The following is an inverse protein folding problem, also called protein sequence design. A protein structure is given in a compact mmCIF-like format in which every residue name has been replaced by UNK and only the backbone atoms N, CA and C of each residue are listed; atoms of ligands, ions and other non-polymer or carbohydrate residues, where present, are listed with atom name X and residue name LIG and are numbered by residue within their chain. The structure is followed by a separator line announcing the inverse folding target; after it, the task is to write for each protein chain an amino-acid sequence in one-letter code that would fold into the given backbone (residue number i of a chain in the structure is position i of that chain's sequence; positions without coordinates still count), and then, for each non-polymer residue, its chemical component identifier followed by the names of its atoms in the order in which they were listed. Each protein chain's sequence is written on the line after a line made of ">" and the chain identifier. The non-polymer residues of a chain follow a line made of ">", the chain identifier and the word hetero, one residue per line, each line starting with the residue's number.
data_IF_570674677988
#
_entry.id   IF_570674677988
#
_cell.length_a   1.000
_cell.length_b   1.000
_cell.length_c   1.000
_cell.angle_alpha   90.00
_cell.angle_beta   90.00
_cell.angle_gamma   90.00
#
_symmetry.space_group_name_H-M   'P 1'
#
loop_
_entity.id
_entity.type
_entity.pdbx_description
1 polymer ?
#
# COMPACT_ATOMS: atom_id res chain seq x y z
N UNK A 1 -15.03 2.98 9.74
CA UNK A 1 -16.63 2.82 10.45
C UNK A 1 -16.90 1.27 9.45
N UNK A 2 -17.64 1.36 8.22
CA UNK A 2 -18.34 0.33 7.31
C UNK A 2 -17.32 -1.06 7.37
N UNK A 3 -15.69 -1.37 7.19
CA UNK A 3 -14.77 -1.66 6.78
C UNK A 3 -14.16 -2.48 7.54
N UNK A 4 -13.87 -1.92 8.87
CA UNK A 4 -13.23 -2.01 9.90
C UNK A 4 -13.32 -3.52 10.22
N UNK A 5 -11.81 -4.27 10.96
CA UNK A 5 -12.40 -5.24 11.11
C UNK A 5 -12.78 -6.30 10.00
N UNK A 6 -12.92 -5.87 8.40
CA UNK A 6 -13.48 -6.65 7.79
C UNK A 6 -12.68 -8.38 7.68
N UNK A 7 -11.55 -8.36 8.13
CA UNK A 7 -10.91 -9.49 7.65
C UNK A 7 -11.18 -10.60 9.02
N UNK A 8 -11.76 -9.69 10.09
CA UNK A 8 -12.13 -10.48 11.14
C UNK A 8 -13.13 -11.09 11.15
N UNK A 9 -13.89 -11.31 10.11
CA UNK A 9 -15.35 -11.19 9.91
C UNK A 9 -15.52 -12.63 9.84
N UNK A 10 -16.74 -13.16 9.92
CA UNK A 10 -16.87 -14.86 9.70
C UNK A 10 -16.63 -15.00 8.08
N UNK A 11 -16.21 -15.84 7.26
CA UNK A 11 -15.89 -15.85 5.43
C UNK A 11 -17.45 -15.40 5.06
N UNK A 12 -18.53 -16.19 5.49
CA UNK A 12 -19.67 -15.92 4.61
C UNK A 12 -20.10 -13.95 4.65
N UNK A 13 -19.56 -13.49 5.05
CA UNK A 13 -19.90 -11.91 5.82
C UNK A 13 -18.90 -10.92 5.21
N UNK A 14 -17.91 -11.45 4.42
CA UNK A 14 -16.59 -11.11 3.81
C UNK A 14 -17.23 -10.63 2.48
N UNK A 15 -18.23 -10.06 2.04
CA UNK A 15 -18.73 -9.49 1.17
C UNK A 15 -18.60 -8.48 0.61
N UNK A 16 -17.90 -8.22 -0.68
CA UNK A 16 -17.56 -6.56 -1.17
C UNK A 16 -18.34 -6.29 -2.28
N UNK A 17 -19.75 -5.93 -2.53
CA UNK A 17 -20.22 -5.59 -3.49
C UNK A 17 -19.56 -4.64 -4.22
N UNK A 18 -19.23 -5.43 -6.22
CA UNK A 18 -18.67 -4.29 -6.90
C UNK A 18 -18.69 -2.76 -6.92
N UNK A 19 -20.07 -2.14 -7.37
CA UNK A 19 -20.43 -0.71 -6.87
C UNK A 19 -19.88 -0.71 -5.18
N UNK A 20 -19.30 -0.97 -4.02
CA UNK A 20 -18.72 -0.49 -3.07
C UNK A 20 -17.31 -0.30 -3.46
N UNK A 21 -16.57 -1.19 -4.78
CA UNK A 21 -15.60 -0.18 -4.77
C UNK A 21 -15.38 0.80 -5.61
N UNK A 22 -14.57 1.66 -5.40
CA UNK A 22 -14.44 2.88 -5.77
C UNK A 22 -13.70 2.86 -7.25
N UNK A 23 -13.10 4.11 -7.73
CA UNK A 23 -12.81 4.15 -8.97
C UNK A 23 -11.08 3.44 -8.50
N UNK A 24 -10.54 3.14 -9.66
CA UNK A 24 -8.88 2.91 -9.40
C UNK A 24 -8.24 4.10 -9.61
N UNK A 25 -7.66 4.50 -8.58
CA UNK A 25 -6.91 6.36 -8.48
C UNK A 25 -5.40 6.02 -8.27
N UNK A 26 -5.24 4.98 -7.97
CA UNK A 26 -3.49 4.37 -7.90
C UNK A 26 -2.92 3.12 -8.47
N UNK A 27 -1.93 3.45 -8.99
CA UNK A 27 -1.44 1.79 -9.86
C UNK A 27 -0.16 1.91 -9.46
N UNK A 28 0.59 0.61 -9.09
CA UNK A 28 2.09 -0.25 -8.61
C UNK A 28 2.01 -0.86 -9.55
N UNK A 29 3.06 -0.52 -10.55
CA UNK A 29 3.94 -1.85 -11.41
C UNK A 29 5.09 -2.35 -10.82
N UNK A 30 4.76 -3.99 -10.76
CA UNK A 30 5.64 -5.03 -10.88
C UNK A 30 6.36 -5.51 -11.28
N UNK A 31 7.66 -5.80 -11.42
CA UNK A 31 8.83 -6.61 -12.24
C UNK A 31 9.31 -7.88 -11.02
N UNK A 32 9.43 -8.67 -11.85
CA UNK A 32 9.81 -9.61 -11.02
C UNK A 32 11.55 -9.81 -11.75
N UNK A 33 12.43 -10.36 -10.44
CA UNK A 33 13.90 -10.45 -10.81
C UNK A 33 14.05 -11.03 -9.78
N UNK A 34 15.54 -11.64 -9.62
CA UNK A 34 15.28 -12.57 -9.16
C UNK A 34 15.40 -12.88 -7.67
N UNK A 35 13.89 -13.70 -8.01
CA UNK A 35 13.26 -14.29 -6.95
C UNK A 35 12.13 -13.11 -6.17
N UNK A 36 11.98 -11.80 -6.74
CA UNK A 36 11.81 -10.98 -5.41
C UNK A 36 10.82 -10.00 -6.79
N UNK A 37 9.18 -9.66 -6.25
CA UNK A 37 8.36 -9.17 -7.03
C UNK A 37 9.05 -7.49 -6.83
N UNK A 38 9.37 -6.78 -7.50
CA UNK A 38 9.83 -5.16 -7.12
C UNK A 38 8.88 -4.59 -7.65
N UNK A 39 8.16 -3.63 -7.05
CA UNK A 39 7.13 -2.95 -7.86
C UNK A 39 7.63 -0.81 -7.30
N UNK A 40 6.67 -0.08 -8.12
CA UNK A 40 7.23 1.14 -7.76
C UNK A 40 5.57 2.00 -8.05
N UNK A 41 5.20 3.22 -7.95
CA UNK A 41 4.39 4.01 -8.84
C UNK A 41 5.37 4.38 -9.87
N UNK A 42 4.18 4.49 -10.71
CA UNK A 42 4.68 5.68 -12.10
C UNK A 42 5.33 6.95 -11.83
N UNK A 43 6.33 7.18 -12.66
CA UNK A 43 6.47 8.69 -12.45
C UNK A 43 5.51 9.98 -11.90
N UNK A 44 6.11 10.85 -10.73
CA UNK A 44 4.96 11.54 -10.57
C UNK A 44 3.95 10.86 -9.52
N UNK A 45 4.21 9.61 -9.27
CA UNK A 45 3.47 8.58 -7.98
C UNK A 45 1.80 8.71 -8.65
N UNK A 46 1.13 9.04 -7.34
CA UNK A 46 -0.37 8.66 -7.75
C UNK A 46 -1.18 10.07 -6.97
N UNK A 47 -2.08 10.52 -7.34
CA UNK A 47 -2.89 11.59 -6.70
C UNK A 47 -3.10 11.45 -5.69
N UNK A 48 -2.63 12.39 -4.68
CA UNK A 48 -3.02 12.60 -3.47
C UNK A 48 -3.75 14.03 -2.79
N UNK A 49 -4.64 13.54 -1.72
CA UNK A 49 -5.06 14.74 -1.02
C UNK A 49 -4.77 14.87 1.00
N UNK A 50 -3.98 14.01 0.91
CA UNK A 50 -3.48 13.40 2.37
C UNK A 50 -2.78 14.40 3.46
N UNK A 51 -3.13 14.72 4.13
CA UNK A 51 -2.48 15.93 4.72
C UNK A 51 -1.73 17.17 4.12
N UNK A 52 -2.41 17.59 3.08
CA UNK A 52 -1.72 18.73 2.25
C UNK A 52 -0.56 17.60 1.18
N UNK A 53 -0.67 16.71 1.02
CA UNK A 53 0.25 15.97 -0.17
C UNK A 53 -0.68 16.51 -1.17
N UNK A 54 -0.02 16.00 -2.54
CA UNK A 54 -0.74 16.42 -3.76
C UNK A 54 -0.51 15.16 -4.77
N UNK A 55 0.54 14.01 -4.29
CA UNK A 55 1.19 13.02 -4.38
C UNK A 55 2.06 12.18 -3.59
N UNK A 56 1.65 10.69 -3.82
CA UNK A 56 1.77 9.97 -3.30
C UNK A 56 3.07 8.65 -3.78
N UNK A 57 4.06 8.53 -3.60
CA UNK A 57 5.07 7.42 -4.03
C UNK A 57 5.05 6.52 -3.34
N UNK A 58 4.89 5.28 -4.08
CA UNK A 58 4.80 4.00 -3.27
C UNK A 58 6.23 3.27 -3.84
N UNK A 59 7.38 2.41 -3.32
CA UNK A 59 8.18 1.69 -3.80
C UNK A 59 7.93 0.27 -2.40
N UNK A 60 8.20 -0.67 -3.29
CA UNK A 60 7.18 -1.87 -2.87
C UNK A 60 8.13 -2.91 -3.74
N UNK A 61 8.56 -4.02 -2.22
CA UNK A 61 9.64 -5.55 -2.25
C UNK A 61 9.17 -6.31 -1.80
N UNK A 62 7.93 -7.16 -2.73
CA UNK A 62 7.56 -8.68 -2.48
C UNK A 62 8.18 -9.82 -2.44
N UNK A 63 8.16 -10.31 -1.16
CA UNK A 63 9.21 -11.69 -1.19
C UNK A 63 8.63 -12.69 -0.75
N UNK A 64 8.93 -14.21 -0.07
CA UNK A 64 8.76 -15.04 0.40
C UNK A 64 8.88 -15.08 2.01
N UNK A 65 9.41 -13.95 2.67
CA UNK A 65 9.86 -13.43 3.50
C UNK A 65 8.98 -12.78 3.84
N UNK A 66 8.25 -11.47 2.95
CA UNK A 66 7.36 -11.11 3.28
C UNK A 66 7.20 -9.36 2.24
N UNK A 67 6.86 -8.43 2.68
CA UNK A 67 6.52 -6.98 2.31
C UNK A 67 7.08 -6.06 2.92
N UNK A 68 7.96 -5.52 1.77
CA UNK A 68 8.64 -3.83 2.41
C UNK A 68 8.32 -2.98 1.82
N UNK A 69 7.01 -1.96 1.91
CA UNK A 69 6.57 -1.21 1.71
C UNK A 69 6.88 0.41 2.22
N UNK A 70 7.15 1.34 0.96
CA UNK A 70 8.01 2.49 1.76
C UNK A 70 7.14 3.70 0.62
N UNK A 71 6.06 3.79 1.70
CA UNK A 71 4.83 5.13 0.54
C UNK A 71 5.51 6.84 1.72
N UNK A 72 5.13 7.82 0.76
CA UNK A 72 5.91 8.69 0.82
C UNK A 72 5.00 9.77 0.30
N UNK A 73 4.56 10.46 1.19
CA UNK A 73 3.81 11.77 0.22
C UNK A 73 4.34 13.04 0.15
N UNK A 74 3.84 13.76 -0.29
CA UNK A 74 4.60 15.01 -0.80
C UNK A 74 3.60 16.04 -1.26
N UNK A 75 4.06 17.05 -0.78
CA UNK A 75 2.91 18.69 -1.39
C UNK A 75 3.47 18.96 -2.63
N UNK A 76 2.70 19.65 -3.23
CA UNK A 76 3.36 20.64 -4.70
C UNK A 76 4.49 20.74 -4.53
N UNK A 77 4.93 21.77 -3.76
CA UNK A 77 6.32 22.18 -3.97
C UNK A 77 7.54 20.97 -3.86
N UNK A 78 7.11 19.78 -3.78
CA UNK A 78 8.06 17.79 -3.42
C UNK A 78 8.35 18.07 -2.26
N UNK A 79 8.26 18.71 -1.18
CA UNK A 79 8.58 18.43 0.08
C UNK A 79 7.67 17.08 0.57
N UNK A 80 8.32 16.59 1.16
CA UNK A 80 7.72 14.82 2.10
C UNK A 80 6.59 15.81 3.11
N UNK A 81 5.58 15.27 3.03
CA UNK A 81 4.77 15.62 4.57
C UNK A 81 4.22 14.80 5.53
N UNK A 82 4.42 13.39 4.41
CA UNK A 82 4.01 11.91 5.34
C UNK A 82 5.11 10.65 4.80
N UNK A 83 4.67 10.09 5.97
CA UNK A 83 5.33 8.75 4.88
C UNK A 83 6.96 8.95 6.45
N UNK A 84 7.63 7.65 6.05
CA UNK A 84 8.94 7.50 6.65
C UNK A 84 10.08 8.23 5.43
N UNK A 85 10.69 8.98 6.62
CA UNK A 85 11.96 9.44 5.48
C UNK A 85 13.53 8.52 5.78
N UNK A 86 13.53 7.39 6.39
CA UNK A 86 14.78 6.39 6.74
C UNK A 86 14.52 5.26 5.74
N UNK A 87 13.42 4.87 5.51
CA UNK A 87 13.24 3.30 4.75
C UNK A 87 11.82 2.89 5.04
N UNK A 88 11.64 1.72 4.20
CA UNK A 88 10.37 0.75 3.95
C UNK A 88 9.82 0.16 5.45
N UNK A 89 8.65 0.42 5.72
CA UNK A 89 8.26 -0.55 7.34
C UNK A 89 8.09 -1.71 6.44
N UNK A 90 8.39 -2.54 7.23
CA UNK A 90 8.44 -4.29 6.68
C UNK A 90 7.50 -5.06 7.43
N UNK A 91 7.02 -4.88 6.78
CA UNK A 91 5.79 -6.64 7.07
C UNK A 91 6.10 -7.60 6.81
N UNK A 92 6.11 -8.85 8.10
CA UNK A 92 6.51 -9.92 7.80
C UNK A 92 5.14 -10.77 8.43
N UNK A 93 4.87 -12.04 8.05
CA UNK A 93 3.94 -12.55 8.23
C UNK A 93 3.91 -13.54 9.63
N UNK A 94 2.80 -13.13 10.42
CA UNK A 94 2.76 -14.04 12.07
C UNK A 94 2.35 -15.28 11.60
N UNK A 95 2.96 -16.44 12.55
CA UNK A 95 2.96 -18.06 12.27
C UNK A 95 0.80 -17.90 12.47
N UNK A 96 0.76 -18.13 11.44
CA UNK A 96 -1.05 -18.54 11.71
C UNK A 96 -1.60 -19.35 12.87
N UNK A 97 -0.29 -19.96 13.48
CA UNK A 97 -0.57 -20.21 14.82
C UNK A 97 -0.74 -19.92 16.38
N UNK A 98 -0.38 -18.51 16.14
CA UNK A 98 -0.75 -17.89 17.14
C UNK A 98 -1.23 -17.12 18.01
N UNK A 99 -2.23 -17.24 19.16
CA UNK A 99 -3.35 -17.79 19.47
C UNK A 99 -4.62 -16.52 19.70
#
# INVERSE_FOLDING_TARGET
>A
DRWDNFCDRPPAERLVPADAIGNAECTIVFRFEEGVFIGSTPEGGCPSNFRGSEAVTIDARFSRDGLDLWERWYDGAGNQVAGSETGAYLYRPIAIDSP
#
